data_IF_912660454144
#
_entry.id   IF_912660454144
#
_cell.length_a   1.000
_cell.length_b   1.000
_cell.length_c   1.000
_cell.angle_alpha   90.00
_cell.angle_beta   90.00
_cell.angle_gamma   90.00
#
_symmetry.space_group_name_H-M   'P 1'
#
loop_
_entity.id
_entity.type
_entity.pdbx_description
1 polymer ?
#
# COMPACT_ATOMS: atom_id res chain seq x y z
N UNK A 1 11.52 -10.18 -5.00
CA UNK A 1 10.43 -11.07 -4.24
C UNK A 1 9.76 -10.38 -3.03
N UNK A 2 8.77 -11.12 -3.07
CA UNK A 2 7.47 -10.21 -2.20
C UNK A 2 8.21 -10.07 -0.58
N UNK A 3 8.95 -11.02 -0.26
CA UNK A 3 9.33 -11.47 1.09
C UNK A 3 10.18 -10.32 1.37
N UNK A 4 11.28 -9.82 0.01
CA UNK A 4 12.43 -8.85 0.55
C UNK A 4 11.41 -7.46 0.85
N UNK A 5 10.47 -7.68 0.54
CA UNK A 5 9.98 -6.09 0.84
C UNK A 5 8.98 -6.09 2.62
N UNK A 6 8.73 -7.51 2.85
CA UNK A 6 8.37 -7.69 4.78
C UNK A 6 9.87 -7.32 5.25
N UNK A 7 10.48 -8.08 4.93
CA UNK A 7 12.26 -7.90 5.56
C UNK A 7 12.34 -6.69 5.68
N UNK A 8 12.52 -5.59 4.79
CA UNK A 8 12.81 -4.36 4.75
C UNK A 8 11.75 -3.55 5.75
N UNK A 9 9.79 -3.98 5.57
CA UNK A 9 9.22 -3.32 6.55
C UNK A 9 9.90 -3.83 8.10
N UNK A 10 10.04 -5.01 8.04
CA UNK A 10 10.61 -5.71 9.73
C UNK A 10 12.11 -4.61 10.24
N UNK A 11 12.79 -4.49 9.44
CA UNK A 11 13.99 -4.10 9.59
C UNK A 11 13.69 -2.59 10.06
N UNK A 12 12.72 -1.82 9.19
CA UNK A 12 12.85 -0.39 9.25
C UNK A 12 11.81 -0.09 10.52
N UNK A 13 11.36 -0.93 11.14
CA UNK A 13 10.21 -1.01 12.19
C UNK A 13 11.09 -1.58 13.75
N UNK A 14 12.54 -2.10 13.53
CA UNK A 14 13.03 -3.24 14.38
C UNK A 14 12.59 -4.08 15.14
N UNK A 15 11.72 -4.84 14.16
CA UNK A 15 11.13 -5.96 14.25
C UNK A 15 11.51 -7.44 14.12
N UNK A 16 11.61 -8.43 14.56
CA UNK A 16 11.96 -9.83 14.24
C UNK A 16 11.41 -10.84 12.87
N UNK A 17 12.19 -10.94 12.20
CA UNK A 17 12.05 -11.48 10.71
C UNK A 17 11.06 -13.68 11.62
N UNK A 18 11.12 -13.19 12.87
CA UNK A 18 10.28 -14.46 13.13
C UNK A 18 8.70 -14.18 13.62
N UNK A 19 8.28 -12.73 12.69
CA UNK A 19 7.12 -12.37 13.03
C UNK A 19 6.24 -12.79 11.32
N UNK A 20 7.12 -13.58 10.40
CA UNK A 20 7.08 -13.44 9.07
C UNK A 20 6.11 -14.87 9.34
N UNK A 21 5.12 -14.89 8.65
CA UNK A 21 3.96 -16.64 8.94
C UNK A 21 3.70 -16.30 7.05
N UNK A 22 3.63 -17.89 6.67
CA UNK A 22 3.42 -18.02 5.05
C UNK A 22 2.33 -18.53 5.06
N UNK A 23 1.63 -17.79 4.05
CA UNK A 23 -0.27 -18.38 4.10
C UNK A 23 -0.30 -19.00 3.28
N UNK A 24 -0.88 -19.78 2.71
CA UNK A 24 -1.82 -20.60 1.49
C UNK A 24 -1.63 -19.21 -0.06
N UNK A 25 -1.07 -19.77 -0.84
CA UNK A 25 -0.73 -18.92 -1.75
C UNK A 25 -2.03 -18.54 -2.34
N UNK A 26 -2.74 -17.49 -3.42
CA UNK A 26 -3.85 -16.96 -3.80
C UNK A 26 -3.87 -17.48 -5.09
N UNK A 27 -4.84 -18.45 -5.63
CA UNK A 27 -5.17 -18.56 -6.86
C UNK A 27 -4.83 -18.08 -7.72
N UNK A 28 -4.00 -18.25 -8.78
CA UNK A 28 -3.99 -17.40 -9.98
C UNK A 28 -3.16 -16.02 -9.63
N UNK A 29 -2.46 -16.59 -8.89
CA UNK A 29 -1.26 -15.63 -8.26
C UNK A 29 -0.12 -15.56 -9.50
N UNK A 30 0.14 -14.78 -10.43
CA UNK A 30 1.06 -14.41 -10.97
C UNK A 30 1.95 -13.93 -10.86
N UNK A 31 3.56 -14.40 -11.13
CA UNK A 31 4.96 -14.91 -10.55
C UNK A 31 5.72 -13.23 -10.61
N UNK A 32 5.51 -12.89 -11.65
CA UNK A 32 6.63 -11.67 -11.64
C UNK A 32 5.53 -10.26 -12.54
N UNK A 33 5.10 -9.13 -12.18
CA UNK A 33 5.56 -8.03 -13.39
C UNK A 33 6.67 -7.56 -13.58
N UNK A 34 7.29 -7.08 -14.62
CA UNK A 34 7.95 -6.43 -14.79
C UNK A 34 7.00 -5.46 -16.16
N UNK A 35 7.76 -3.78 -15.92
CA UNK A 35 7.48 -3.04 -16.86
C UNK A 35 8.85 -2.09 -17.33
N UNK A 36 8.94 -2.48 -18.88
CA UNK A 36 10.09 -1.20 -19.42
C UNK A 36 9.86 -0.11 -19.52
N UNK A 37 10.85 0.96 -18.99
CA UNK A 37 10.65 2.61 -18.91
C UNK A 37 11.23 3.26 -19.77
N UNK A 38 12.04 2.35 -20.37
CA UNK A 38 12.84 2.67 -21.49
C UNK A 38 11.96 3.91 -22.41
N UNK A 39 10.84 3.45 -22.82
CA UNK A 39 9.95 4.45 -23.93
C UNK A 39 10.26 5.81 -22.88
N UNK A 40 8.81 6.24 -22.11
CA UNK A 40 8.72 7.43 -21.36
C UNK A 40 9.65 7.99 -21.10
N UNK A 41 10.90 7.38 -20.54
CA UNK A 41 12.12 7.97 -20.52
C UNK A 41 12.99 8.58 -21.74
N UNK A 42 12.78 8.12 -22.47
CA UNK A 42 13.45 8.89 -23.66
C UNK A 42 12.40 9.64 -24.63
N UNK A 43 11.00 9.32 -24.87
CA UNK A 43 10.16 10.50 -25.18
C UNK A 43 9.68 11.68 -24.31
N UNK A 44 9.66 11.45 -23.06
CA UNK A 44 9.31 12.35 -22.25
C UNK A 44 10.34 12.82 -21.22
N UNK A 45 11.92 12.31 -21.24
CA UNK A 45 12.87 12.53 -20.31
C UNK A 45 12.12 12.20 -18.54
N UNK A 46 11.20 11.16 -18.50
CA UNK A 46 10.54 10.81 -17.29
C UNK A 46 11.65 10.04 -16.78
N UNK A 47 11.98 10.14 -15.47
CA UNK A 47 13.14 9.49 -14.66
C UNK A 47 12.32 9.46 -12.97
N UNK A 48 12.59 7.93 -12.20
CA UNK A 48 12.26 7.57 -10.86
C UNK A 48 12.98 8.96 -10.34
N UNK A 49 12.28 10.21 -9.74
CA UNK A 49 12.87 11.01 -8.50
C UNK A 49 13.22 9.76 -7.34
N UNK A 50 12.43 8.62 -6.60
CA UNK A 50 12.64 8.30 -5.39
C UNK A 50 12.95 6.87 -5.89
N UNK A 51 14.05 6.60 -4.78
CA UNK A 51 14.32 4.98 -5.41
C UNK A 51 13.86 3.91 -3.85
N UNK A 52 13.27 3.07 -4.69
CA UNK A 52 12.52 1.92 -3.32
C UNK A 52 12.28 2.62 -2.13
N UNK A 53 14.17 2.10 -1.87
CA UNK A 53 14.38 2.17 -0.04
C UNK A 53 14.09 3.42 0.43
N UNK A 54 14.15 4.45 -0.28
CA UNK A 54 13.70 5.70 0.26
C UNK A 54 12.00 5.70 0.34
N UNK A 55 11.84 5.41 -0.59
CA UNK A 55 10.06 5.90 -0.72
C UNK A 55 9.46 4.44 -0.07
N UNK A 56 10.00 3.55 0.58
CA UNK A 56 9.15 2.40 1.34
C UNK A 56 9.69 3.00 3.28
N UNK A 57 10.62 3.73 3.25
CA UNK A 57 10.37 3.75 4.71
C UNK A 57 9.92 5.22 4.93
N UNK A 58 9.54 6.27 3.82
CA UNK A 58 9.36 7.56 3.99
C UNK A 58 7.57 6.60 4.23
N UNK A 59 7.09 5.69 3.34
CA UNK A 59 6.01 4.93 3.45
C UNK A 59 5.85 4.39 4.85
N UNK A 60 6.67 3.91 5.64
CA UNK A 60 6.48 3.65 6.52
C UNK A 60 6.15 4.36 7.55
N UNK A 61 7.37 5.29 7.70
CA UNK A 61 6.78 6.42 8.69
C UNK A 61 5.94 7.31 8.62
N UNK A 62 4.92 7.58 7.44
CA UNK A 62 3.89 7.67 7.33
C UNK A 62 2.91 7.14 8.16
N UNK A 63 2.75 5.47 8.04
CA UNK A 63 1.86 4.80 8.70
C UNK A 63 2.02 5.07 9.73
N UNK A 64 3.26 5.27 10.43
CA UNK A 64 3.36 5.20 11.84
C UNK A 64 3.09 6.45 12.39
N UNK A 65 3.04 7.94 11.96
CA UNK A 65 2.76 9.01 12.09
C UNK A 65 1.42 9.09 11.85
N UNK A 66 0.07 8.33 11.24
CA UNK A 66 -0.38 8.68 11.03
C UNK A 66 -1.69 7.47 11.37
N UNK A 67 -1.24 7.49 12.37
CA UNK A 67 -2.46 5.90 12.78
C UNK A 67 -3.62 5.97 13.37
N UNK A 68 -4.30 7.42 13.50
CA UNK A 68 -5.30 7.40 13.72
C UNK A 68 -6.53 7.84 12.28
N UNK A 69 -5.89 7.99 11.07
CA UNK A 69 -6.02 7.79 9.91
C UNK A 69 -6.43 6.34 9.35
N UNK A 70 -5.81 5.25 9.65
CA UNK A 70 -5.48 4.40 9.18
C UNK A 70 -6.89 3.20 10.40
N UNK A 71 -6.62 3.39 11.70
CA UNK A 71 -7.70 2.64 12.49
C UNK A 71 -9.42 3.11 12.28
N UNK A 72 -9.56 4.60 12.29
CA UNK A 72 -10.78 4.22 11.52
C UNK A 72 -11.68 3.88 10.18
N UNK A 73 -10.40 3.07 9.62
CA UNK A 73 -10.73 2.25 8.59
C UNK A 73 -10.97 1.05 8.94
N UNK A 74 -9.96 0.87 9.69
CA UNK A 74 -9.82 -0.88 10.48
C UNK A 74 -11.01 -1.14 11.47
N UNK A 75 -11.75 0.15 11.95
CA UNK A 75 -12.90 -0.08 13.03
C UNK A 75 -14.47 -0.05 12.49
N UNK A 76 -14.07 0.14 11.15
CA UNK A 76 -15.47 0.15 10.22
C UNK A 76 -16.37 1.07 10.21
N UNK A 77 -15.58 2.11 10.59
CA UNK A 77 -16.10 3.70 10.76
C UNK A 77 -16.25 4.14 9.52
N UNK A 78 -14.93 3.88 8.76
CA UNK A 78 -14.67 4.51 7.24
C UNK A 78 -16.04 3.91 6.11
N UNK A 79 -16.09 2.66 6.36
CA UNK A 79 -17.63 1.91 6.16
C UNK A 79 -18.97 2.15 6.22
N UNK A 80 -18.53 2.26 7.53
CA UNK A 80 -20.09 3.44 7.72
C UNK A 80 -20.33 5.04 7.33
N UNK A 81 -19.30 5.59 7.51
CA UNK A 81 -19.12 6.79 6.77
C UNK A 81 -19.62 7.22 5.24
N UNK A 82 -19.17 6.14 4.36
CA UNK A 82 -19.06 5.54 2.97
C UNK A 82 -20.67 5.52 2.98
N UNK A 83 -21.02 4.54 3.61
CA UNK A 83 -22.69 3.81 3.08
C UNK A 83 -23.33 4.98 3.26
N UNK A 84 -23.12 6.12 4.59
CA UNK A 84 -24.21 7.33 5.39
C UNK A 84 -24.24 8.18 4.10
N UNK A 85 -22.68 8.36 3.36
CA UNK A 85 -22.96 8.85 2.25
C UNK A 85 -23.65 9.29 1.20
N UNK A 86 -23.31 7.56 0.61
CA UNK A 86 -23.98 7.10 -0.50
C UNK A 86 -25.30 7.21 -0.54
N UNK A 87 -26.16 6.57 1.32
CA UNK A 87 -27.60 6.80 1.56
C UNK A 87 -27.91 8.33 1.23
N UNK A 88 -27.30 9.08 1.51
CA UNK A 88 -27.66 11.07 1.29
C UNK A 88 -27.66 11.18 -0.12
N UNK A 89 -27.03 10.63 -0.88
CA UNK A 89 -26.70 11.12 -2.26
C UNK A 89 -27.89 10.41 -3.06
N UNK A 90 -28.36 9.16 -2.38
CA UNK A 90 -28.91 8.21 -3.19
C UNK A 90 -30.62 9.02 -2.35
N UNK A 91 -31.24 9.48 -1.68
CA UNK A 91 -32.42 10.38 -1.53
C UNK A 91 -32.59 11.41 -1.79
N UNK A 92 -31.20 11.91 -1.87
CA UNK A 92 -31.54 13.72 -3.15
C UNK A 92 -31.99 13.56 -4.63
N UNK A 93 -31.44 12.62 -5.27
CA UNK A 93 -32.26 12.11 -6.63
C UNK A 93 -33.59 11.24 -6.48
N UNK A 94 -34.21 11.62 -5.40
CA UNK A 94 -35.48 10.76 -5.36
C UNK A 94 -36.56 12.25 -5.19
#
# INVERSE_FOLDING_TARGET
PNIQVVQTILKELGKPESLIRFVTDRPGHDLRYAIDSSKIEKELGWKPKVKFEEGIRETIEWYVKNEKWWREILSGEYMRIADNVLSTILSDVQ
#
